data_IF_957810451014
#
_entry.id   IF_957810451014
#
_cell.length_a   1.000
_cell.length_b   1.000
_cell.length_c   1.000
_cell.angle_alpha   90.00
_cell.angle_beta   90.00
_cell.angle_gamma   90.00
#
_symmetry.space_group_name_H-M   'P 1'
#
loop_
_entity.id
_entity.type
_entity.pdbx_description
1 polymer ?
#
# COMPACT_ATOMS: atom_id res chain seq x y z
N UNK A 1 -27.32 -23.11 -9.79
CA UNK A 1 -26.65 -23.36 -11.42
C UNK A 1 -25.49 -22.19 -11.99
N UNK A 2 -26.38 -21.22 -12.53
CA UNK A 2 -24.93 -20.11 -13.01
C UNK A 2 -23.77 -20.18 -12.54
N UNK A 3 -23.65 -19.75 -11.17
CA UNK A 3 -22.46 -19.92 -10.12
C UNK A 3 -21.15 -21.17 -10.41
N UNK A 4 -21.68 -21.97 -10.74
CA UNK A 4 -20.90 -23.49 -10.72
C UNK A 4 -20.73 -23.31 -12.25
N UNK A 5 -21.48 -22.65 -13.21
CA UNK A 5 -20.69 -22.65 -14.47
C UNK A 5 -20.01 -21.72 -14.94
N UNK A 6 -20.18 -20.65 -14.09
CA UNK A 6 -19.32 -19.74 -13.98
C UNK A 6 -17.84 -20.26 -13.59
N UNK A 7 -17.52 -20.54 -12.53
CA UNK A 7 -16.71 -21.80 -11.76
C UNK A 7 -16.02 -22.43 -12.90
N UNK A 8 -16.39 -23.16 -13.47
CA UNK A 8 -15.82 -24.23 -14.11
C UNK A 8 -15.26 -23.46 -15.73
N UNK A 9 -15.55 -21.93 -15.78
CA UNK A 9 -15.09 -21.16 -16.38
C UNK A 9 -13.89 -20.52 -16.59
N UNK A 10 -13.78 -19.62 -15.15
CA UNK A 10 -13.01 -19.00 -14.58
C UNK A 10 -11.73 -19.53 -13.19
N UNK A 11 -12.07 -20.51 -12.92
CA UNK A 11 -11.13 -21.54 -11.53
C UNK A 11 -11.52 -20.38 -10.94
N UNK A 12 -12.05 -19.10 -9.77
CA UNK A 12 -12.31 -18.56 -8.93
C UNK A 12 -13.25 -19.39 -8.17
N UNK A 13 -12.70 -19.06 -6.49
CA UNK A 13 -13.46 -19.46 -5.41
C UNK A 13 -14.79 -19.18 -5.84
N UNK A 14 -16.15 -19.89 -5.25
CA UNK A 14 -17.10 -20.23 -5.72
C UNK A 14 -17.87 -18.62 -4.44
N UNK A 15 -17.06 -18.62 -3.53
CA UNK A 15 -17.66 -17.27 -2.21
C UNK A 15 -17.57 -15.96 -3.33
N UNK A 16 -16.75 -15.92 -4.20
CA UNK A 16 -15.79 -14.34 -4.71
C UNK A 16 -17.14 -14.64 -5.65
N UNK A 17 -17.26 -15.08 -6.66
CA UNK A 17 -18.45 -15.54 -7.67
C UNK A 17 -19.54 -14.73 -7.45
N UNK A 18 -19.93 -15.76 -6.38
CA UNK A 18 -21.02 -15.34 -5.47
C UNK A 18 -21.43 -13.82 -5.31
N UNK A 19 -20.26 -13.59 -4.81
CA UNK A 19 -20.50 -11.62 -4.18
C UNK A 19 -20.06 -11.10 -5.38
N UNK A 20 -19.36 -11.08 -6.35
CA UNK A 20 -19.16 -10.41 -7.31
C UNK A 20 -20.36 -10.40 -8.37
N UNK A 21 -21.78 -11.25 -8.47
CA UNK A 21 -22.77 -11.72 -8.66
C UNK A 21 -23.48 -11.19 -8.10
N UNK A 22 -23.33 -10.33 -6.45
CA UNK A 22 -24.61 -9.85 -5.46
C UNK A 22 -25.65 -11.21 -5.38
N UNK A 23 -25.41 -12.57 -5.55
CA UNK A 23 -26.04 -13.51 -4.99
C UNK A 23 -26.08 -14.11 -3.72
N UNK A 24 -25.23 -13.57 -2.84
CA UNK A 24 -24.90 -13.58 -1.85
C UNK A 24 -24.52 -12.60 -1.13
N UNK A 25 -24.51 -12.32 0.21
CA UNK A 25 -23.82 -11.34 1.24
C UNK A 25 -22.54 -12.08 1.74
N UNK A 26 -21.80 -10.90 1.84
CA UNK A 26 -20.25 -11.51 2.15
C UNK A 26 -20.31 -12.08 3.53
N UNK A 27 -21.44 -11.19 4.78
CA UNK A 27 -21.42 -12.43 5.95
C UNK A 27 -21.82 -13.98 5.89
N UNK A 28 -23.16 -13.68 4.65
CA UNK A 28 -23.66 -15.26 4.28
C UNK A 28 -22.55 -16.02 3.72
N UNK A 29 -21.59 -15.70 3.10
CA UNK A 29 -20.19 -16.36 2.77
C UNK A 29 -19.45 -16.48 3.58
N UNK A 30 -19.09 -15.55 4.15
CA UNK A 30 -18.10 -16.20 5.60
C UNK A 30 -18.58 -16.99 6.65
N UNK A 31 -20.27 -16.67 7.15
CA UNK A 31 -20.89 -18.24 7.77
C UNK A 31 -20.90 -19.69 7.11
N UNK A 32 -21.08 -19.47 5.93
CA UNK A 32 -20.74 -20.46 5.20
C UNK A 32 -19.60 -21.18 5.23
N UNK A 33 -18.54 -20.60 4.90
CA UNK A 33 -17.12 -21.01 5.03
C UNK A 33 -17.20 -21.44 7.05
N UNK A 34 -17.20 -20.63 7.60
CA UNK A 34 -16.86 -20.97 9.09
C UNK A 34 -17.68 -22.30 9.46
N UNK A 35 -19.05 -22.50 9.13
CA UNK A 35 -19.82 -23.95 8.93
C UNK A 35 -19.34 -25.10 8.52
N UNK A 36 -18.87 -24.70 7.12
CA UNK A 36 -17.95 -26.09 6.31
C UNK A 36 -16.93 -26.04 7.34
N UNK A 37 -15.73 -25.47 7.89
CA UNK A 37 -14.51 -25.76 8.18
C UNK A 37 -14.95 -25.36 9.96
N UNK A 38 -15.56 -26.14 10.71
CA UNK A 38 -16.70 -26.02 12.00
C UNK A 38 -15.73 -25.27 12.85
N UNK A 39 -15.66 -23.99 12.25
CA UNK A 39 -14.94 -22.84 13.16
C UNK A 39 -15.88 -21.67 13.32
N UNK A 40 -15.42 -20.21 13.77
CA UNK A 40 -16.41 -19.16 13.71
C UNK A 40 -16.01 -17.81 13.43
N UNK A 41 -17.11 -17.48 13.01
CA UNK A 41 -16.70 -15.80 12.32
C UNK A 41 -15.94 -14.93 13.37
N UNK A 42 -15.37 -14.21 13.33
CA UNK A 42 -14.47 -13.59 14.29
C UNK A 42 -15.13 -12.12 13.83
N UNK A 43 -15.70 -11.79 15.08
CA UNK A 43 -16.10 -10.28 15.18
C UNK A 43 -14.95 -9.16 15.44
N UNK A 44 -14.48 -8.91 14.30
CA UNK A 44 -13.26 -7.46 14.81
C UNK A 44 -13.90 -6.52 14.75
N UNK A 45 -14.98 -5.96 15.23
CA UNK A 45 -15.46 -5.14 16.06
C UNK A 45 -15.46 -4.98 17.48
N UNK A 46 -15.25 -6.49 18.40
CA UNK A 46 -15.58 -6.77 19.47
C UNK A 46 -13.96 -7.10 19.92
N UNK A 47 -13.58 -7.35 19.09
CA UNK A 47 -12.07 -7.72 19.30
C UNK A 47 -11.16 -7.93 18.74
N UNK A 48 -9.65 -6.93 18.96
CA UNK A 48 -8.54 -6.53 18.25
C UNK A 48 -7.49 -7.55 18.57
N UNK A 49 -6.59 -7.76 17.13
CA UNK A 49 -5.15 -8.63 17.17
C UNK A 49 -4.15 -8.36 18.08
N UNK A 50 -3.85 -9.33 18.82
CA UNK A 50 -2.90 -9.21 19.78
C UNK A 50 -1.37 -8.69 18.87
N UNK A 51 -0.71 -7.43 18.69
CA UNK A 51 0.37 -7.17 18.08
C UNK A 51 1.92 -7.61 18.36
N UNK A 52 1.74 -8.64 19.64
CA UNK A 52 2.76 -9.14 19.98
C UNK A 52 2.88 -10.70 19.26
N UNK A 53 1.57 -11.07 18.47
CA UNK A 53 1.83 -12.51 18.10
C UNK A 53 1.49 -11.56 16.27
N UNK A 54 1.58 -11.14 15.84
CA UNK A 54 1.50 -10.27 14.72
C UNK A 54 2.79 -10.11 14.45
N UNK A 55 3.87 -9.63 15.37
CA UNK A 55 5.41 -9.34 15.73
C UNK A 55 5.85 -11.28 15.41
N UNK A 56 5.89 -11.99 15.73
CA UNK A 56 6.38 -13.00 15.85
C UNK A 56 6.29 -14.01 14.69
N UNK A 57 5.09 -13.29 13.69
CA UNK A 57 5.04 -13.79 12.21
C UNK A 57 5.51 -12.76 11.19
N UNK A 58 5.17 -11.67 11.81
CA UNK A 58 5.72 -10.30 10.72
C UNK A 58 4.80 -10.52 10.02
N UNK A 59 4.40 -8.74 10.21
CA UNK A 59 3.36 -7.97 9.72
C UNK A 59 2.70 -7.88 7.94
N UNK A 60 4.13 -7.73 7.44
CA UNK A 60 3.91 -8.39 5.81
C UNK A 60 3.94 -9.89 5.54
N UNK A 61 4.37 -11.06 6.39
CA UNK A 61 3.97 -12.26 5.90
C UNK A 61 2.87 -12.43 6.30
N UNK A 62 1.88 -11.65 7.21
CA UNK A 62 0.40 -11.85 7.90
C UNK A 62 -0.66 -11.40 6.84
N UNK A 63 0.07 -10.02 5.78
CA UNK A 63 -0.87 -9.72 4.46
C UNK A 63 -0.24 -10.74 3.54
N UNK A 64 0.84 -11.47 3.40
CA UNK A 64 0.61 -12.66 1.95
C UNK A 64 -0.06 -13.08 1.76
N UNK A 65 0.34 -13.94 3.33
CA UNK A 65 -0.23 -15.02 3.87
C UNK A 65 -2.32 -15.03 3.69
N UNK A 66 -2.69 -13.91 3.87
CA UNK A 66 -4.11 -13.95 4.17
C UNK A 66 -4.58 -14.09 5.76
N UNK A 67 -3.05 -14.14 6.56
CA UNK A 67 -3.56 -15.11 7.87
C UNK A 67 -2.90 -13.90 9.05
N UNK A 68 -3.64 -13.77 10.01
CA UNK A 68 -3.34 -12.50 11.23
C UNK A 68 -4.00 -13.70 12.75
N UNK A 69 -2.81 -13.57 13.39
CA UNK A 69 -2.50 -13.99 14.79
C UNK A 69 -3.62 -12.97 15.33
N UNK A 70 -4.37 -13.61 16.06
CA UNK A 70 -5.85 -12.64 16.29
C UNK A 70 -5.55 -12.37 18.03
N UNK A 71 -5.92 -14.03 18.34
CA UNK A 71 -5.62 -13.51 20.19
C UNK A 71 -4.59 -15.09 20.68
N UNK A 72 -4.33 -15.07 21.90
CA UNK A 72 -4.01 -16.48 22.43
C UNK A 72 -4.91 -16.98 24.15
N UNK A 73 -5.57 -18.12 23.15
CA UNK A 73 -6.26 -18.80 24.58
C UNK A 73 -4.99 -20.08 24.92
N UNK A 74 -5.11 -19.73 26.34
CA UNK A 74 -3.92 -20.97 27.11
C UNK A 74 -3.23 -20.99 26.33
N UNK A 75 -2.98 -22.10 26.03
CA UNK A 75 -1.46 -22.71 24.62
C UNK A 75 -1.96 -22.80 23.19
N UNK A 76 -3.07 -22.42 22.84
CA UNK A 76 -3.86 -22.47 21.83
C UNK A 76 -3.99 -20.61 20.85
N UNK A 77 -3.43 -20.45 19.64
CA UNK A 77 -3.73 -19.41 19.25
C UNK A 77 -4.64 -18.91 18.06
N UNK A 78 -5.77 -18.26 18.18
CA UNK A 78 -6.51 -17.93 16.94
C UNK A 78 -6.09 -17.40 16.26
N UNK A 79 -6.31 -17.75 14.94
CA UNK A 79 -5.79 -17.27 13.57
C UNK A 79 -6.77 -16.92 12.97
N UNK A 80 -7.18 -15.66 12.53
CA UNK A 80 -7.93 -15.04 11.32
C UNK A 80 -7.31 -14.98 10.17
N UNK A 81 -8.46 -15.47 9.46
CA UNK A 81 -8.27 -16.09 7.74
C UNK A 81 -9.59 -15.83 7.26
N UNK A 82 -8.72 -15.04 5.64
CA UNK A 82 -10.19 -14.46 4.85
C UNK A 82 -9.84 -15.79 4.24
N UNK A 83 -9.35 -16.53 3.69
CA UNK A 83 -9.32 -17.82 2.69
C UNK A 83 -8.86 -18.79 3.60
N UNK A 84 -9.44 -19.86 3.90
CA UNK A 84 -9.02 -21.26 4.75
C UNK A 84 -8.17 -21.98 4.03
N UNK A 85 -8.58 -21.68 3.03
CA UNK A 85 -6.95 -22.89 1.88
C UNK A 85 -5.20 -22.38 2.04
N UNK A 86 -5.57 -21.20 2.41
CA UNK A 86 -4.37 -20.31 2.70
C UNK A 86 -3.95 -21.09 4.22
N UNK A 87 -4.46 -21.02 5.47
CA UNK A 87 -4.42 -21.29 6.72
C UNK A 87 -3.91 -22.98 6.55
N UNK A 88 -4.52 -23.54 5.95
CA UNK A 88 -4.01 -25.20 5.66
C UNK A 88 -2.61 -25.50 4.74
N UNK A 89 -2.50 -24.47 4.02
CA UNK A 89 -1.32 -24.33 3.16
C UNK A 89 0.08 -24.36 4.03
N UNK A 90 -0.16 -23.36 5.12
CA UNK A 90 0.56 -22.39 5.73
C UNK A 90 0.71 -22.88 7.19
N UNK A 91 0.00 -23.59 7.71
CA UNK A 91 -0.74 -24.14 8.87
C UNK A 91 1.02 -24.83 10.16
N UNK A 92 1.70 -25.23 9.18
CA UNK A 92 2.87 -25.83 10.19
C UNK A 92 3.56 -24.92 10.07
N UNK A 93 3.68 -23.62 9.37
CA UNK A 93 4.49 -22.35 9.63
C UNK A 93 3.82 -21.57 10.59
N UNK A 94 2.99 -21.62 10.88
CA UNK A 94 2.34 -20.64 11.91
C UNK A 94 2.20 -21.30 13.16
N UNK A 95 2.40 -22.72 13.48
CA UNK A 95 2.42 -23.30 14.36
C UNK A 95 3.74 -23.44 14.95
N UNK A 96 4.88 -23.87 13.84
CA UNK A 96 6.22 -22.94 14.20
C UNK A 96 6.36 -22.12 14.86
N UNK A 97 5.78 -21.00 15.00
CA UNK A 97 5.97 -19.72 15.46
C UNK A 97 5.36 -19.30 16.48
N UNK A 98 3.85 -19.76 16.52
CA UNK A 98 2.79 -19.56 17.82
C UNK A 98 2.66 -20.45 18.37
N UNK A 99 2.75 -21.60 18.04
CA UNK A 99 2.88 -22.78 19.01
C UNK A 99 1.00 -23.38 18.27
N UNK A 100 0.08 -24.10 19.29
CA UNK A 100 -0.68 -24.93 18.14
C UNK A 100 -1.99 -23.99 17.73
N UNK A 101 -2.55 -23.57 16.62
CA UNK A 101 -3.30 -22.76 16.06
C UNK A 101 -4.22 -23.26 15.49
N UNK A 102 -5.33 -22.51 16.21
CA UNK A 102 -6.80 -22.84 15.17
C UNK A 102 -7.37 -21.71 14.50
N UNK A 103 -7.98 -21.89 13.34
CA UNK A 103 -8.82 -21.04 12.59
C UNK A 103 -9.66 -20.12 13.23
N UNK A 104 -9.94 -19.09 12.74
CA UNK A 104 -11.49 -18.17 12.62
C UNK A 104 -11.76 -17.48 11.07
N UNK A 105 -12.42 -17.73 10.87
CA UNK A 105 -12.94 -16.93 9.17
C UNK A 105 -13.34 -14.97 9.57
N UNK A 106 -12.72 -14.66 8.55
CA UNK A 106 -13.09 -12.97 8.40
C UNK A 106 -13.18 -12.32 6.96
N UNK A 107 -13.52 -11.21 7.00
CA UNK A 107 -13.08 -10.85 5.52
C UNK A 107 -11.84 -10.14 5.62
N UNK A 108 -11.56 -10.21 4.28
CA UNK A 108 -10.25 -9.72 3.47
C UNK A 108 -10.49 -8.41 3.92
N UNK A 109 -11.01 -7.68 3.98
CA UNK A 109 -11.23 -5.56 4.18
C UNK A 109 -10.81 -5.77 5.64
N UNK A 110 -12.03 -6.81 6.83
CA UNK A 110 -11.49 -6.59 8.24
C UNK A 110 -10.45 -6.67 8.41
N UNK A 111 -9.71 -8.17 8.00
CA UNK A 111 -8.43 -9.01 8.11
C UNK A 111 -7.35 -7.54 7.80
N UNK A 112 -7.17 -6.81 6.72
CA UNK A 112 -6.31 -5.80 6.49
C UNK A 112 -6.78 -4.51 7.01
N UNK A 113 -7.78 -4.23 7.88
CA UNK A 113 -7.81 -2.86 8.61
C UNK A 113 -7.37 -3.45 9.51
N UNK A 114 -8.16 -4.24 10.60
CA UNK A 114 -7.10 -4.72 11.58
C UNK A 114 -5.52 -5.23 11.57
N UNK A 115 -5.01 -5.24 11.07
CA UNK A 115 -3.68 -4.92 10.44
C UNK A 115 -3.18 -4.11 10.71
N UNK A 116 -3.47 -3.20 9.46
CA UNK A 116 -3.38 -1.83 10.01
C UNK A 116 -3.61 -0.86 10.88
N UNK A 117 -4.65 -0.97 11.29
CA UNK A 117 -4.53 -0.39 12.52
C UNK A 117 -3.68 -0.66 13.79
N UNK A 118 -3.46 -2.51 14.31
CA UNK A 118 -2.09 -3.07 14.82
C UNK A 118 -1.09 -2.20 14.55
N UNK A 119 -0.68 -1.76 13.42
CA UNK A 119 0.50 -1.60 13.02
C UNK A 119 0.95 -0.98 12.09
N UNK A 120 0.27 0.30 11.72
CA UNK A 120 0.76 1.39 10.86
C UNK A 120 1.88 1.86 10.83
N UNK A 121 2.12 2.13 11.92
CA UNK A 121 3.59 2.34 12.45
C UNK A 121 4.72 2.00 11.52
N UNK A 122 4.61 0.40 11.67
CA UNK A 122 5.95 -0.72 11.47
C UNK A 122 5.26 -1.17 10.20
N UNK A 123 4.19 -0.48 9.76
CA UNK A 123 4.28 -0.97 8.36
C UNK A 123 4.37 0.30 7.05
N UNK A 124 4.45 1.48 7.63
CA UNK A 124 5.07 2.68 7.19
C UNK A 124 6.28 2.48 6.87
N UNK A 125 7.18 2.25 8.01
CA UNK A 125 8.59 2.24 8.44
C UNK A 125 8.90 1.32 7.30
N UNK A 126 8.31 0.31 7.13
CA UNK A 126 8.70 -0.50 6.22
C UNK A 126 8.63 -0.56 4.95
N UNK A 127 7.53 0.39 4.35
CA UNK A 127 6.75 1.08 3.21
C UNK A 127 8.22 2.00 2.31
N UNK A 128 8.82 2.67 3.49
CA UNK A 128 9.56 3.38 3.84
C UNK A 128 10.85 3.18 3.47
N UNK A 129 11.14 1.77 3.89
CA UNK A 129 12.22 1.20 4.05
C UNK A 129 12.80 0.24 2.79
N UNK A 130 11.54 -0.36 2.08
CA UNK A 130 12.15 -1.26 0.81
C UNK A 130 12.41 -0.81 -0.24
N UNK A 131 12.63 0.40 -0.65
CA UNK A 131 13.35 1.10 -1.82
C UNK A 131 15.30 1.50 -1.12
N UNK A 132 15.45 0.58 -1.51
CA UNK A 132 17.59 0.99 -1.86
C UNK A 132 17.47 2.34 -1.07
N UNK A 133 18.41 2.98 -0.48
CA UNK A 133 18.88 4.48 -0.30
C UNK A 133 18.91 4.69 -1.64
N UNK A 134 19.78 4.34 -2.81
CA UNK A 134 20.33 4.53 -3.76
C UNK A 134 19.15 4.90 -5.04
N UNK A 135 18.00 4.00 -4.70
CA UNK A 135 16.56 4.51 -5.83
C UNK A 135 15.57 5.23 -5.28
N UNK A 136 16.17 5.72 -4.30
CA UNK A 136 15.13 6.86 -3.18
C UNK A 136 15.17 8.19 -3.72
N UNK A 137 14.44 8.59 -3.95
CA UNK A 137 14.05 9.98 -4.10
C UNK A 137 14.42 10.73 -2.86
N UNK A 138 14.47 10.51 -1.69
CA UNK A 138 15.16 10.68 0.06
C UNK A 138 16.53 11.29 -0.30
N UNK A 139 17.33 10.79 -1.00
CA UNK A 139 18.66 11.41 -1.39
C UNK A 139 18.98 12.69 -1.58
N UNK A 140 17.99 13.70 -1.34
CA UNK A 140 17.78 14.94 -0.96
C UNK A 140 18.81 15.48 0.35
N UNK A 141 19.85 15.62 0.32
CA UNK A 141 20.87 15.99 1.62
C UNK A 141 20.40 17.12 1.21
N UNK A 142 19.73 17.55 2.61
CA UNK A 142 19.09 18.59 3.08
C UNK A 142 19.64 19.87 3.16
N UNK A 143 21.03 19.30 4.11
CA UNK A 143 22.25 20.17 4.62
C UNK A 143 22.86 20.93 3.44
N UNK A 144 23.25 20.00 1.94
CA UNK A 144 23.81 20.63 1.10
C UNK A 144 23.24 21.96 0.31
N UNK A 145 22.25 21.20 0.48
CA UNK A 145 20.85 22.15 -0.42
C UNK A 145 20.67 23.21 0.46
N UNK A 146 20.67 23.19 1.91
CA UNK A 146 20.90 24.91 2.58
C UNK A 146 22.15 25.53 2.46
N UNK A 147 23.04 24.62 2.63
CA UNK A 147 24.39 25.60 2.15
C UNK A 147 24.31 26.51 0.82
N UNK A 148 24.01 26.26 -0.25
CA UNK A 148 24.03 26.74 -1.38
C UNK A 148 22.68 27.56 -1.18
N UNK A 149 21.61 27.69 -1.06
CA UNK A 149 20.53 28.57 -0.47
C UNK A 149 20.99 29.57 0.18
N UNK A 150 21.42 29.29 1.49
CA UNK A 150 22.10 30.15 2.14
C UNK A 150 23.76 31.04 1.77
N UNK A 151 24.09 30.52 0.54
CA UNK A 151 25.42 31.38 0.22
C UNK A 151 24.76 32.06 -0.57
N UNK A 152 23.71 31.86 -1.77
CA UNK A 152 22.80 32.30 -2.86
C UNK A 152 21.67 33.67 -2.01
N UNK A 153 21.56 33.07 -0.96
CA UNK A 153 20.66 34.44 -0.48
C UNK A 153 21.66 35.46 0.29
N UNK A 154 23.17 35.15 0.77
CA UNK A 154 23.99 36.27 0.97
C UNK A 154 24.79 36.96 0.00
N UNK A 155 24.71 36.16 -1.40
CA UNK A 155 25.26 37.12 -2.40
C UNK A 155 24.35 37.84 -2.85
N UNK A 156 22.89 37.45 -2.62
CA UNK A 156 21.87 38.37 -3.22
C UNK A 156 21.49 39.31 -2.39
N UNK A 157 22.31 39.57 -0.82
CA UNK A 157 21.99 40.39 0.43
C UNK A 157 23.17 41.56 -0.13
N UNK A 158 24.37 41.09 -0.48
CA UNK A 158 25.50 41.45 -0.60
C UNK A 158 25.50 42.62 -2.07
N UNK A 159 25.13 41.97 -2.97
CA UNK A 159 24.35 42.59 -3.99
C UNK A 159 23.55 43.64 -4.24
N UNK A 160 22.95 43.63 -2.87
CA UNK A 160 21.61 44.63 -3.26
C UNK A 160 22.25 46.04 -2.32
N UNK A 161 23.42 45.78 -1.57
CA UNK A 161 23.73 46.69 -0.59
C UNK A 161 24.57 47.43 -1.40
N UNK A 162 25.30 46.82 -2.34
CA UNK A 162 26.22 47.64 -3.09
C UNK A 162 25.65 48.39 -4.70
N UNK A 163 24.26 47.33 -5.37
CA UNK A 163 24.09 48.13 -6.30
C UNK A 163 22.33 47.83 -6.71
N UNK A 164 21.18 48.76 -5.71
CA UNK A 164 20.30 47.72 -5.51
C UNK A 164 19.56 47.89 -6.60
N UNK A 165 19.51 48.64 -7.69
CA UNK A 165 18.51 48.23 -9.34
C UNK A 165 19.38 47.05 -9.72
N UNK A 166 20.27 47.23 -10.16
CA UNK A 166 21.18 45.80 -10.62
C UNK A 166 20.45 44.29 -10.40
N UNK A 167 20.19 44.38 -8.62
CA UNK A 167 20.07 43.05 -7.98
C UNK A 167 18.78 42.96 -8.38
N UNK A 168 17.74 43.93 -8.37
CA UNK A 168 16.46 43.73 -8.64
C UNK A 168 16.07 43.11 -9.93
N UNK A 169 16.61 43.92 -10.95
CA UNK A 169 16.49 43.81 -12.26
C UNK A 169 17.17 42.13 -13.24
N UNK A 170 17.88 41.55 -12.13
CA UNK A 170 18.58 40.37 -12.49
C UNK A 170 17.76 39.54 -12.01
N UNK A 171 16.96 39.79 -10.31
CA UNK A 171 16.25 38.74 -10.22
C UNK A 171 14.45 38.43 -11.31
N UNK A 172 15.05 39.91 -11.67
CA UNK A 172 13.21 39.69 -12.22
C UNK A 172 13.38 39.24 -13.66
N UNK A 173 14.61 39.49 -13.96
CA UNK A 173 15.01 38.64 -15.69
C UNK A 173 15.20 37.40 -15.65
N UNK A 174 15.52 37.05 -13.96
CA UNK A 174 15.80 35.22 -13.82
C UNK A 174 14.24 34.37 -13.61
N UNK A 175 13.43 35.34 -12.94
CA UNK A 175 12.02 35.11 -13.00
C UNK A 175 11.69 34.74 -13.97
N UNK A 176 11.49 36.05 -14.44
CA UNK A 176 10.72 35.77 -16.16
C UNK A 176 11.26 34.77 -17.09
N UNK A 177 12.80 34.76 -16.95
CA UNK A 177 13.37 33.08 -17.40
C UNK A 177 13.12 32.17 -17.45
N UNK A 178 12.55 31.83 -16.18
CA UNK A 178 11.91 30.63 -15.16
C UNK A 178 10.93 30.20 -15.90
N UNK A 179 9.67 31.48 -15.80
CA UNK A 179 8.09 31.25 -16.14
C UNK A 179 8.07 31.01 -17.92
N UNK A 180 9.45 31.53 -18.43
CA UNK A 180 9.22 31.41 -20.19
C UNK A 180 9.39 30.25 -20.42
N UNK A 181 10.34 29.59 -19.50
CA UNK A 181 11.23 28.31 -20.16
C UNK A 181 10.17 27.38 -19.38
N UNK A 182 8.94 27.58 -18.49
CA UNK A 182 7.97 26.51 -18.08
C UNK A 182 7.40 26.35 -18.80
N UNK A 183 7.22 27.46 -19.40
CA UNK A 183 5.57 27.71 -19.98
C UNK A 183 6.08 27.10 -21.72
N UNK A 184 6.98 27.24 -22.13
CA UNK A 184 7.52 26.45 -23.42
C UNK A 184 7.86 25.18 -23.15
N UNK A 185 8.57 24.49 -22.19
CA UNK A 185 8.18 22.68 -21.63
C UNK A 185 6.61 22.48 -21.72
N UNK A 186 5.77 23.49 -21.54
CA UNK A 186 4.55 22.98 -21.47
C UNK A 186 3.46 22.65 -22.61
N UNK A 187 4.01 24.19 -23.25
CA UNK A 187 3.45 23.90 -25.16
C UNK A 187 4.61 22.78 -25.49
N UNK A 188 5.81 22.64 -25.34
CA UNK A 188 5.97 21.06 -26.26
C UNK A 188 5.54 20.08 -25.50
N UNK A 189 5.24 20.28 -24.26
CA UNK A 189 4.83 18.14 -24.06
C UNK A 189 3.57 18.28 -24.67
N UNK A 190 2.23 19.40 -24.75
CA UNK A 190 1.00 19.26 -25.18
C UNK A 190 1.46 18.82 -26.77
N UNK A 191 2.25 19.71 -27.42
CA UNK A 191 2.24 19.13 -29.17
C UNK A 191 2.86 17.79 -29.23
N UNK A 192 3.83 17.44 -28.51
CA UNK A 192 4.27 16.42 -28.31
C UNK A 192 3.22 15.30 -28.19
N UNK A 193 2.51 15.41 -27.26
CA UNK A 193 0.57 15.02 -27.00
C UNK A 193 0.13 14.48 -28.14
N UNK A 194 -0.21 15.76 -28.72
CA UNK A 194 -0.68 15.63 -29.69
C UNK A 194 -0.75 15.04 -31.59
N UNK A 195 0.94 14.90 -31.32
CA UNK A 195 1.37 14.47 -32.34
C UNK A 195 1.30 13.05 -32.36
N UNK A 196 1.34 12.37 -30.91
CA UNK A 196 1.22 11.34 -30.34
C UNK A 196 0.03 10.54 -31.11
N UNK A 197 -0.99 11.29 -30.77
CA UNK A 197 -2.58 10.59 -30.78
C UNK A 197 -2.46 10.44 -32.11
N UNK A 198 -1.98 11.31 -33.19
CA UNK A 198 -2.63 11.54 -34.49
C UNK A 198 -1.84 10.08 -35.52
N UNK A 199 -0.87 9.86 -34.69
CA UNK A 199 -0.14 8.72 -35.63
C UNK A 199 -1.03 7.21 -35.60
N UNK A 200 -1.25 6.93 -36.90
CA UNK A 200 -2.20 5.68 -37.28
C UNK A 200 -1.54 4.54 -36.16
N UNK A 201 -2.54 3.37 -35.70
CA UNK A 201 -2.17 2.60 -34.99
C UNK A 201 -1.70 1.46 -35.99
N UNK A 202 -0.36 0.78 -35.68
CA UNK A 202 0.46 -0.29 -35.68
C UNK A 202 -0.28 -1.15 -36.18
N UNK A 203 -0.97 -1.53 -37.09
CA UNK A 203 -1.55 -2.77 -37.29
C UNK A 203 -0.02 -3.98 -37.02
N UNK A 204 -0.66 -4.56 -36.33
CA UNK A 204 0.22 -5.86 -36.21
C UNK A 204 0.10 -7.08 -37.52
#
# INVERSE_FOLDING_TARGET
MRALEIQTRQHLPLGDILRAHGLASETAVMAALAEQFGTGVIDTTQTRPDPRLIDRVGPRRCLRIGCLPWSRAGSVTLVACAEPDQFFAHRAELEAALGPVVMGVVTETDLQQALIDSRSGSLRLMAETCVAAQESCRLWDGRRFSHWVATALASFVALTLVAPVASFLALFGLVLGFLTLGNAMKVAATVAQLRASQAPPTQP
#
